data_IF_336163131338
#
_entry.id   IF_336163131338
#
_cell.length_a   1.000
_cell.length_b   1.000
_cell.length_c   1.000
_cell.angle_alpha   90.00
_cell.angle_beta   90.00
_cell.angle_gamma   90.00
#
_symmetry.space_group_name_H-M   'P 1'
#
loop_
_entity.id
_entity.type
_entity.pdbx_description
1 polymer ?
#
# COMPACT_ATOMS: atom_id res chain seq x y z
N UNK A 1 12.08 -9.79 -10.08
CA UNK A 1 11.61 -10.55 -9.08
C UNK A 1 10.17 -9.98 -9.10
N UNK A 2 9.60 -9.30 -8.89
CA UNK A 2 8.38 -8.90 -8.66
C UNK A 2 7.77 -8.97 -10.20
N UNK A 3 7.90 -9.38 -11.56
CA UNK A 3 7.00 -9.67 -12.52
C UNK A 3 6.93 -11.10 -12.72
N UNK A 4 8.16 -11.89 -12.05
CA UNK A 4 8.57 -13.37 -12.36
C UNK A 4 7.30 -13.31 -11.09
N UNK A 5 7.45 -13.30 -10.57
CA UNK A 5 6.24 -13.67 -9.10
C UNK A 5 4.43 -13.30 -10.09
N UNK A 6 4.50 -12.33 -9.98
CA UNK A 6 3.65 -11.57 -11.19
C UNK A 6 3.05 -13.02 -12.41
N UNK A 7 4.10 -13.59 -12.39
CA UNK A 7 3.84 -14.16 -13.67
C UNK A 7 3.77 -15.71 -13.59
N UNK A 8 3.62 -16.08 -11.79
CA UNK A 8 3.83 -17.47 -11.05
C UNK A 8 4.70 -18.14 -11.94
N UNK A 9 5.90 -17.89 -12.11
CA UNK A 9 6.98 -18.02 -12.36
C UNK A 9 8.30 -18.63 -11.13
N UNK A 10 7.70 -17.38 -10.01
CA UNK A 10 7.88 -18.23 -9.18
C UNK A 10 7.08 -18.42 -8.03
N UNK A 11 7.32 -19.27 -7.01
CA UNK A 11 5.98 -19.89 -6.24
C UNK A 11 6.73 -19.46 -5.11
N UNK A 12 6.05 -18.52 -4.24
CA UNK A 12 6.25 -17.77 -2.68
C UNK A 12 5.63 -18.75 -1.68
N UNK A 13 5.32 -19.19 -0.24
CA UNK A 13 4.11 -19.04 0.51
C UNK A 13 2.54 -18.96 -0.51
N UNK A 14 2.69 -18.37 -1.02
CA UNK A 14 0.99 -17.36 -1.59
C UNK A 14 1.36 -16.84 -2.59
N UNK A 15 0.78 -16.98 -3.74
CA UNK A 15 0.64 -16.62 -5.23
C UNK A 15 0.37 -15.30 -5.28
N UNK A 16 0.83 -14.68 -6.26
CA UNK A 16 0.45 -13.19 -6.74
C UNK A 16 -0.69 -12.96 -6.51
N UNK A 17 -1.68 -14.04 -7.16
CA UNK A 17 -2.99 -13.63 -7.99
C UNK A 17 -3.54 -13.84 -5.96
N UNK A 18 -3.50 -15.04 -5.36
CA UNK A 18 -4.35 -14.97 -3.79
C UNK A 18 -3.60 -13.81 -3.35
N UNK A 19 -2.65 -13.27 -2.88
CA UNK A 19 -2.29 -12.18 -2.50
C UNK A 19 -2.97 -10.72 -2.65
N UNK A 20 -3.04 -11.01 -4.04
CA UNK A 20 -3.54 -9.54 -4.45
C UNK A 20 -5.32 -9.08 -4.45
N UNK A 21 -5.65 -10.88 -4.46
CA UNK A 21 -7.12 -10.67 -4.14
C UNK A 21 -7.42 -10.88 -2.78
N UNK A 22 -6.93 -11.28 -1.86
CA UNK A 22 -7.13 -11.26 -0.18
C UNK A 22 -6.76 -9.49 0.27
N UNK A 23 -5.84 -8.97 -0.43
CA UNK A 23 -5.79 -7.42 -0.04
C UNK A 23 -6.78 -6.21 -0.44
N UNK A 24 -7.19 -7.01 -1.70
CA UNK A 24 -8.20 -6.04 -2.68
C UNK A 24 -9.43 -6.03 -1.11
N UNK A 25 -10.11 -7.49 -1.62
CA UNK A 25 -11.11 -7.82 -0.62
C UNK A 25 -11.36 -6.55 0.35
N UNK A 26 -10.55 -7.00 1.40
CA UNK A 26 -9.84 -6.61 2.88
C UNK A 26 -10.01 -4.96 2.76
N UNK A 27 -9.66 -4.28 1.48
CA UNK A 27 -9.35 -3.05 0.77
C UNK A 27 -11.15 -2.42 0.35
N UNK A 28 -11.84 -3.55 -0.18
CA UNK A 28 -13.24 -2.35 -0.89
C UNK A 28 -14.20 -2.75 0.82
N UNK A 29 -13.86 -3.74 1.74
CA UNK A 29 -14.16 -4.01 3.39
C UNK A 29 -14.10 -2.70 3.87
N UNK A 30 -13.02 -2.04 3.59
CA UNK A 30 -12.19 -0.97 4.30
C UNK A 30 -13.00 0.14 3.70
N UNK A 31 -13.92 0.55 2.85
CA UNK A 31 -14.26 1.17 1.91
C UNK A 31 -15.70 1.53 2.65
N UNK A 32 -15.96 1.85 3.93
CA UNK A 32 -17.39 1.64 4.29
C UNK A 32 -18.01 3.02 3.95
N UNK A 33 -19.00 3.20 3.44
CA UNK A 33 -19.52 4.52 3.28
C UNK A 33 -19.59 5.28 4.62
N UNK A 34 -19.23 6.60 5.11
CA UNK A 34 -19.60 7.26 6.45
C UNK A 34 -18.70 7.22 7.66
N UNK A 35 -17.94 6.27 7.17
CA UNK A 35 -16.72 5.99 7.86
C UNK A 35 -15.41 6.13 8.36
N UNK A 36 -14.82 6.39 8.81
CA UNK A 36 -13.43 6.68 9.29
C UNK A 36 -12.40 5.40 9.51
N UNK A 37 -11.72 4.53 8.51
CA UNK A 37 -11.46 3.42 8.83
C UNK A 37 -9.54 3.88 8.82
N UNK A 38 -9.44 3.26 9.88
CA UNK A 38 -7.73 2.92 10.41
C UNK A 38 -6.72 1.56 10.13
N UNK A 39 -6.15 1.48 9.01
CA UNK A 39 -5.69 0.47 9.08
C UNK A 39 -4.25 0.52 8.95
N UNK A 40 -3.86 -0.55 10.29
CA UNK A 40 -2.32 -0.50 10.61
C UNK A 40 -1.55 -2.07 10.15
N UNK A 41 -0.70 -2.02 8.80
CA UNK A 41 -0.58 -2.97 7.97
C UNK A 41 1.09 -2.71 7.53
N UNK A 42 1.44 -3.74 6.29
CA UNK A 42 3.28 -3.40 5.95
C UNK A 42 3.05 -2.76 4.70
N UNK A 43 4.40 -2.64 4.48
CA UNK A 43 4.80 -2.13 3.04
C UNK A 43 3.76 -2.94 1.29
N UNK A 44 4.62 -4.20 1.62
CA UNK A 44 3.55 -5.35 0.68
C UNK A 44 2.41 -5.14 1.00
N UNK A 45 1.26 -4.58 1.61
CA UNK A 45 -0.08 -4.45 1.66
C UNK A 45 -0.14 -3.25 1.24
N UNK A 46 0.36 -2.23 1.61
CA UNK A 46 0.57 -0.82 0.87
C UNK A 46 0.42 -1.02 -0.30
N UNK A 47 1.54 -0.98 -0.62
CA UNK A 47 1.92 -1.44 -2.30
C UNK A 47 1.20 -2.63 -3.21
N UNK A 48 0.03 -3.34 -2.36
CA UNK A 48 -0.58 -3.60 -3.54
C UNK A 48 -2.15 -2.91 -3.74
N UNK A 49 -2.55 -2.02 -2.32
CA UNK A 49 -3.58 -1.18 -2.04
C UNK A 49 -3.30 0.08 -2.82
N UNK A 50 -1.95 0.56 -3.68
CA UNK A 50 -1.60 1.15 -4.34
C UNK A 50 -1.62 0.91 -5.87
N UNK A 51 -1.29 -0.95 -5.75
CA UNK A 51 -1.39 -1.00 -7.44
C UNK A 51 -3.17 -0.94 -7.83
N UNK A 52 -4.03 -1.74 -6.90
CA UNK A 52 -5.35 -1.53 -7.02
C UNK A 52 -5.67 -0.63 -7.40
N UNK A 53 -5.52 0.72 -6.50
CA UNK A 53 -6.13 1.92 -6.82
C UNK A 53 -5.99 3.05 -7.88
N UNK A 54 -4.23 2.45 -8.27
CA UNK A 54 -3.88 3.06 -9.22
C UNK A 54 -4.01 2.95 -10.63
N UNK A 55 -4.01 1.16 -10.57
CA UNK A 55 -3.85 0.62 -11.87
C UNK A 55 -2.63 -0.07 -11.90
N UNK A 56 -1.69 -0.09 -11.15
CA UNK A 56 -0.22 0.15 -11.57
C UNK A 56 0.16 -1.09 -11.91
N UNK A 57 1.26 -1.54 -13.02
CA UNK A 57 1.51 -3.03 -13.18
C UNK A 57 2.65 -3.26 -12.36
N UNK A 58 3.50 -4.35 -12.01
CA UNK A 58 4.06 -4.74 -10.95
C UNK A 58 5.13 -4.00 -11.35
N UNK A 59 6.10 -4.06 -11.93
CA UNK A 59 7.31 -2.72 -12.28
C UNK A 59 6.91 -1.23 -11.46
N UNK A 60 5.94 -0.76 -11.67
CA UNK A 60 5.08 0.32 -11.21
C UNK A 60 4.90 0.49 -10.00
N UNK A 61 4.23 -0.96 -9.51
CA UNK A 61 4.04 -1.13 -7.87
C UNK A 61 5.42 -1.18 -7.10
N UNK A 62 6.55 -1.51 -7.54
CA UNK A 62 7.70 -1.84 -7.44
C UNK A 62 8.21 -0.65 -6.47
N UNK A 63 7.90 1.16 -7.47
CA UNK A 63 8.61 1.94 -7.51
C UNK A 63 8.03 3.06 -6.22
N UNK A 64 6.54 2.46 -5.94
CA UNK A 64 5.83 2.84 -4.79
C UNK A 64 5.76 1.96 -3.84
N UNK A 65 6.34 0.99 -3.64
CA UNK A 65 6.09 0.03 -2.36
C UNK A 65 7.72 0.33 -2.04
N UNK A 66 8.88 0.31 -2.60
CA UNK A 66 10.09 0.26 -2.24
C UNK A 66 10.86 1.78 -1.04
N UNK A 67 10.03 3.04 -1.38
CA UNK A 67 10.04 4.54 -0.55
C UNK A 67 9.40 4.17 0.78
N UNK A 68 8.52 3.15 0.90
CA UNK A 68 7.64 3.25 2.22
C UNK A 68 8.39 3.47 3.36
N UNK A 69 8.18 4.35 3.93
CA UNK A 69 8.87 4.44 5.12
C UNK A 69 8.12 3.60 6.30
N UNK A 70 8.69 2.74 7.23
CA UNK A 70 7.85 2.87 8.48
C UNK A 70 7.42 3.63 9.01
N UNK A 71 6.03 3.11 10.03
CA UNK A 71 5.36 4.28 10.17
C UNK A 71 4.63 5.12 9.30
N UNK A 72 4.89 5.01 8.42
CA UNK A 72 4.33 6.17 7.36
C UNK A 72 2.79 6.33 6.95
N UNK A 73 2.24 7.40 6.88
CA UNK A 73 0.33 7.59 6.59
C UNK A 73 0.52 7.54 5.51
N UNK A 74 -0.93 6.96 4.76
CA UNK A 74 -1.36 6.80 3.63
C UNK A 74 -3.04 7.16 3.88
N UNK A 75 -3.74 7.85 3.29
CA UNK A 75 -4.70 8.47 3.04
C UNK A 75 -5.37 8.05 1.67
N UNK A 76 -6.85 7.22 1.83
CA UNK A 76 -7.59 7.19 0.68
C UNK A 76 -8.90 7.94 1.19
N UNK A 77 -9.35 8.53 0.14
CA UNK A 77 -10.67 9.32 0.45
C UNK A 77 -11.58 8.21 -0.62
N UNK A 78 -12.41 8.06 -0.14
CA UNK A 78 -13.40 6.89 -0.56
C UNK A 78 -15.02 8.07 -0.33
N UNK A 79 -15.19 8.12 -2.25
CA UNK A 79 -16.21 9.07 -2.51
C UNK A 79 -17.56 8.36 -3.18
N UNK A 80 -18.94 8.97 -3.31
CA UNK A 80 -19.32 8.52 -3.87
C UNK A 80 -19.47 7.58 -5.42
N UNK A 81 -18.51 8.57 -5.79
CA UNK A 81 -18.16 8.21 -7.54
C UNK A 81 -16.69 7.38 -7.72
N UNK A 82 -15.98 7.49 -6.59
CA UNK A 82 -14.94 6.41 -6.88
C UNK A 82 -13.51 6.80 -5.40
N UNK A 83 -12.58 6.02 -5.45
CA UNK A 83 -11.99 6.34 -4.47
C UNK A 83 -10.58 6.98 -5.00
N UNK A 84 -9.99 7.72 -4.12
CA UNK A 84 -9.06 8.17 -4.48
C UNK A 84 -7.77 8.63 -3.48
N UNK A 85 -6.21 8.19 -4.12
CA UNK A 85 -5.18 8.38 -2.90
C UNK A 85 -5.18 9.78 -2.79
N UNK A 86 -5.81 10.13 -1.48
CA UNK A 86 -5.28 11.87 -0.91
C UNK A 86 -3.75 12.13 -0.22
N UNK A 87 -3.09 11.02 -0.09
CA UNK A 87 -1.48 10.88 0.38
C UNK A 87 -0.88 9.94 0.86
N UNK A 88 0.35 10.13 0.08
CA UNK A 88 1.19 8.84 0.47
C UNK A 88 2.38 8.93 1.35
N UNK A 89 2.44 8.15 2.06
CA UNK A 89 4.28 8.02 2.50
C UNK A 89 4.55 9.09 3.51
N UNK A 90 3.32 9.54 3.79
CA UNK A 90 3.41 10.88 5.05
C UNK A 90 4.20 10.43 6.01
N UNK A 91 5.21 10.91 7.04
CA UNK A 91 5.58 10.82 7.99
C UNK A 91 6.04 12.21 8.64
N UNK A 92 4.71 13.01 8.96
CA UNK A 92 4.89 14.02 9.58
C UNK A 92 5.51 14.26 11.09
N UNK A 93 4.43 13.08 11.77
CA UNK A 93 5.25 12.54 12.84
C UNK A 93 7.14 12.54 13.16
N UNK A 94 7.72 12.65 12.36
CA UNK A 94 9.03 12.22 12.19
C UNK A 94 9.76 13.19 11.33
N UNK A 95 9.11 13.95 11.03
CA UNK A 95 10.08 14.89 10.14
C UNK A 95 10.77 16.63 11.14
N UNK A 96 10.23 16.16 11.84
CA UNK A 96 11.54 17.13 13.25
C UNK A 96 13.10 16.61 13.37
N UNK A 97 13.57 17.66 12.81
CA UNK A 97 15.06 17.41 12.83
C UNK A 97 15.88 16.06 13.92
N UNK A 98 15.20 16.31 15.34
CA UNK A 98 15.35 15.95 16.48
C UNK A 98 15.06 14.18 16.26
N UNK A 99 14.07 14.12 14.95
CA UNK A 99 13.56 12.64 14.84
C UNK A 99 14.41 11.78 13.47
N UNK A 100 15.30 12.47 13.06
CA UNK A 100 15.35 12.10 11.36
C UNK A 100 16.05 10.62 11.78
N UNK A 101 16.94 10.55 13.22
CA UNK A 101 17.38 9.38 13.32
C UNK A 101 16.68 7.95 13.29
N UNK A 102 14.85 8.22 13.46
CA UNK A 102 14.09 7.15 13.76
C UNK A 102 13.29 6.83 12.28
N UNK A 103 13.75 7.45 11.30
CA UNK A 103 13.30 7.44 10.04
C UNK A 103 14.11 5.95 9.10
N UNK A 104 12.89 5.03 8.97
CA UNK A 104 13.44 3.60 8.64
C UNK A 104 12.52 3.33 7.72
N UNK A 105 13.28 2.43 6.73
CA UNK A 105 12.34 1.58 5.48
C UNK A 105 13.39 0.17 5.34
N UNK A 106 12.50 -0.30 4.36
CA UNK A 106 13.21 -1.46 4.35
C UNK A 106 12.85 -2.03 2.25
#
# INVERSE_FOLDING_TARGET
MLEAWHRAEIQGNESFADFEARVTSVFQEAQAPGRRVLCITSGGVIGMVMRSLLRLDPTRMAHVLLPIWNSSIHRVQVMEHGTVLSGFNAIPHMEREDRAHARTHF
#
